data_IF_260245041668
#
_entry.id   IF_260245041668
#
_cell.length_a   1.000
_cell.length_b   1.000
_cell.length_c   1.000
_cell.angle_alpha   90.00
_cell.angle_beta   90.00
_cell.angle_gamma   90.00
#
_symmetry.space_group_name_H-M   'P 1'
#
loop_
_entity.id
_entity.type
_entity.pdbx_description
1 polymer ?
#
# COMPACT_ATOMS: atom_id res chain seq x y z
N UNK A 1 -0.07 30.80 27.37
CA UNK A 1 0.95 31.90 27.72
C UNK A 1 1.17 32.04 29.27
N UNK A 2 0.45 31.27 30.33
CA UNK A 2 1.08 31.00 31.41
C UNK A 2 2.14 30.12 31.72
N UNK A 3 2.07 28.82 30.71
CA UNK A 3 3.20 27.95 30.89
C UNK A 3 4.29 27.81 30.29
N UNK A 4 4.32 28.57 28.97
CA UNK A 4 5.10 28.83 27.91
C UNK A 4 5.32 29.72 27.47
N UNK A 5 5.29 31.05 28.22
CA UNK A 5 4.96 32.64 27.61
C UNK A 5 5.34 32.99 26.60
N UNK A 6 6.81 32.79 26.43
CA UNK A 6 7.89 33.25 25.23
C UNK A 6 7.39 32.66 23.59
N UNK A 7 7.32 31.26 23.36
CA UNK A 7 7.03 30.23 22.73
C UNK A 7 5.68 30.83 22.12
N UNK A 8 4.56 31.00 22.66
CA UNK A 8 3.13 31.78 23.17
C UNK A 8 2.76 33.01 22.61
N UNK A 9 3.94 33.81 22.54
CA UNK A 9 4.13 35.05 22.50
C UNK A 9 4.46 35.12 20.90
N UNK A 10 5.78 34.47 20.67
CA UNK A 10 5.77 34.30 19.29
C UNK A 10 4.77 33.90 18.07
N UNK A 11 3.92 32.92 18.87
CA UNK A 11 2.88 32.17 17.96
C UNK A 11 1.74 33.19 17.65
N UNK A 12 1.65 33.57 18.89
CA UNK A 12 0.20 34.89 19.01
C UNK A 12 1.29 35.99 17.83
N UNK A 13 2.35 36.37 17.65
CA UNK A 13 2.59 37.54 16.84
C UNK A 13 2.51 37.54 15.62
N UNK A 14 3.36 35.90 15.33
CA UNK A 14 2.87 35.64 13.71
C UNK A 14 1.23 35.32 13.22
N UNK A 15 0.80 34.69 13.97
CA UNK A 15 -1.22 34.51 13.72
C UNK A 15 -1.78 36.00 13.91
N UNK A 16 -1.62 36.20 14.68
CA UNK A 16 -2.43 37.72 15.12
C UNK A 16 -3.00 38.65 13.82
N UNK A 17 -1.91 38.71 12.54
CA UNK A 17 -2.36 39.30 11.46
C UNK A 17 -3.76 38.70 10.60
N UNK A 18 -3.87 37.36 11.23
CA UNK A 18 -5.30 36.49 10.27
C UNK A 18 -6.70 36.58 11.58
N UNK A 19 -6.06 37.30 12.34
CA UNK A 19 -7.59 37.30 13.40
C UNK A 19 -8.26 38.21 12.45
N UNK A 20 -9.49 38.15 12.12
CA UNK A 20 -10.96 39.30 12.06
C UNK A 20 -10.75 40.53 13.06
N UNK A 21 -10.52 41.56 12.30
CA UNK A 21 -10.28 42.95 12.89
C UNK A 21 -11.57 43.22 14.01
N UNK A 22 -12.83 42.30 13.44
CA UNK A 22 -14.02 42.85 14.35
C UNK A 22 -13.98 42.36 15.59
N UNK A 23 -13.17 40.93 15.56
CA UNK A 23 -13.06 40.07 16.69
C UNK A 23 -12.47 40.66 17.66
N UNK A 24 -11.65 41.55 17.68
CA UNK A 24 -10.41 41.97 18.88
C UNK A 24 -10.83 44.01 18.70
N UNK A 25 -11.80 44.36 18.37
CA UNK A 25 -11.83 46.06 18.11
C UNK A 25 -11.56 46.51 19.54
N UNK A 26 -11.63 45.83 20.68
CA UNK A 26 -11.97 46.76 22.15
C UNK A 26 -10.53 46.05 22.77
N UNK A 27 -9.83 44.79 22.10
CA UNK A 27 -8.67 44.28 23.12
C UNK A 27 -7.13 44.76 22.87
N UNK A 28 -6.67 44.40 23.71
CA UNK A 28 -5.14 44.76 23.49
C UNK A 28 -4.30 43.67 22.58
N UNK A 29 -4.46 43.87 21.68
CA UNK A 29 -3.87 42.70 21.21
C UNK A 29 -2.06 42.83 21.02
N UNK A 30 -1.40 43.70 21.43
CA UNK A 30 -0.03 43.69 21.61
C UNK A 30 0.49 42.43 22.03
N UNK A 31 0.15 41.83 22.75
CA UNK A 31 0.96 40.89 23.56
C UNK A 31 -0.26 39.84 23.77
N UNK A 32 -0.01 38.27 23.62
CA UNK A 32 -1.27 37.09 24.60
C UNK A 32 -1.45 37.35 25.84
N UNK A 33 -0.58 37.98 26.51
CA UNK A 33 -0.61 38.08 28.04
C UNK A 33 -1.22 39.66 28.29
N UNK A 34 -1.69 40.15 27.53
CA UNK A 34 -2.73 41.41 28.39
C UNK A 34 -3.85 40.17 28.19
N UNK A 35 -4.17 39.74 26.80
CA UNK A 35 -6.04 38.52 26.71
C UNK A 35 -6.05 38.00 28.05
N UNK A 36 -7.39 38.54 28.26
CA UNK A 36 -8.16 37.35 29.13
C UNK A 36 -8.25 35.49 28.92
N UNK A 37 -8.37 35.01 29.51
CA UNK A 37 -8.43 33.78 29.20
C UNK A 37 -9.82 33.46 28.33
N UNK A 38 -10.04 32.59 26.82
CA UNK A 38 -10.96 32.42 26.62
C UNK A 38 -12.13 31.18 27.63
N UNK A 39 -13.16 31.84 27.17
CA UNK A 39 -14.24 31.22 27.81
C UNK A 39 -14.55 30.21 26.55
N UNK A 40 -15.36 28.75 27.35
CA UNK A 40 -16.01 27.64 26.45
C UNK A 40 -16.85 28.40 25.86
N UNK A 41 -17.39 28.24 24.87
CA UNK A 41 -18.79 28.25 23.82
C UNK A 41 -19.33 27.26 23.52
N UNK A 42 -20.40 27.04 24.55
CA UNK A 42 -20.94 25.80 24.62
C UNK A 42 -21.91 25.24 23.52
N UNK A 43 -22.54 26.51 22.76
CA UNK A 43 -23.19 26.19 21.24
C UNK A 43 -21.83 25.76 20.27
N UNK A 44 -20.46 25.17 20.10
CA UNK A 44 -19.49 25.19 19.42
C UNK A 44 -19.20 23.47 19.77
N UNK A 45 -19.99 22.99 21.16
CA UNK A 45 -19.52 21.46 21.10
C UNK A 45 -20.52 20.73 20.72
N UNK A 46 -20.19 20.16 20.08
CA UNK A 46 -20.66 19.14 19.07
C UNK A 46 -20.23 17.47 19.38
N UNK A 47 -21.34 16.60 20.74
CA UNK A 47 -20.49 15.69 21.11
C UNK A 47 -21.06 14.29 19.89
N UNK A 48 -21.41 14.47 18.82
CA UNK A 48 -21.85 13.22 18.06
C UNK A 48 -20.25 13.42 17.25
N UNK A 49 -20.07 14.74 16.72
CA UNK A 49 -18.70 15.06 16.31
C UNK A 49 -16.97 14.52 17.17
N UNK A 50 -17.27 14.82 18.17
CA UNK A 50 -16.18 13.96 19.03
C UNK A 50 -16.38 12.70 19.69
N UNK A 51 -17.77 12.31 19.65
CA UNK A 51 -17.45 10.77 19.43
C UNK A 51 -16.79 10.17 18.12
N UNK A 52 -17.61 10.39 17.30
CA UNK A 52 -16.99 10.35 15.75
C UNK A 52 -15.80 10.06 15.95
N UNK A 53 -14.96 11.40 15.95
CA UNK A 53 -12.91 11.10 15.67
C UNK A 53 -12.51 10.69 16.88
N UNK A 54 -13.24 10.60 18.17
CA UNK A 54 -12.39 9.44 18.91
C UNK A 54 -12.90 8.27 18.69
N UNK A 55 -14.15 7.43 17.97
CA UNK A 55 -13.90 6.17 17.63
C UNK A 55 -13.30 6.06 16.37
N UNK A 56 -13.51 7.28 15.82
CA UNK A 56 -12.65 6.74 14.52
C UNK A 56 -10.68 7.13 14.31
N UNK A 57 -10.04 7.19 15.72
CA UNK A 57 -8.63 7.59 16.01
C UNK A 57 -8.46 6.27 16.46
N UNK A 58 -9.48 5.69 17.39
CA UNK A 58 -9.19 4.38 17.83
C UNK A 58 -9.24 3.56 17.11
N UNK A 59 -10.38 3.38 15.82
CA UNK A 59 -9.97 2.58 14.71
C UNK A 59 -7.90 2.59 13.97
N UNK A 60 -7.84 3.28 13.74
CA UNK A 60 -6.57 4.21 13.52
C UNK A 60 -5.51 3.59 14.10
N UNK A 61 -5.54 3.86 15.58
CA UNK A 61 -4.67 3.21 16.44
C UNK A 61 -4.65 1.83 16.37
N UNK A 62 -5.53 1.04 16.39
CA UNK A 62 -5.75 -0.43 16.07
C UNK A 62 -4.90 -0.62 14.62
N UNK A 63 -5.42 -0.08 13.60
CA UNK A 63 -4.64 -0.63 12.35
C UNK A 63 -2.99 -0.12 12.43
N UNK A 64 -2.65 0.76 12.97
CA UNK A 64 -1.55 1.06 13.03
C UNK A 64 -0.29 -0.01 13.73
N UNK A 65 -0.88 0.21 14.78
CA UNK A 65 -0.64 -1.39 15.54
C UNK A 65 -0.26 -2.25 15.13
N UNK A 66 -1.54 -3.27 14.14
CA UNK A 66 -1.40 -4.24 13.28
C UNK A 66 -1.01 -4.00 12.21
N UNK A 67 -0.42 -2.92 11.64
CA UNK A 67 0.43 -2.59 10.66
C UNK A 67 1.50 -3.14 10.65
N UNK A 68 1.95 -2.12 12.04
CA UNK A 68 3.43 -2.22 12.54
C UNK A 68 3.73 -3.72 13.61
N UNK A 69 3.10 -4.20 13.77
CA UNK A 69 3.39 -5.66 14.39
C UNK A 69 3.85 -6.75 12.62
N UNK A 70 3.74 -6.43 11.77
CA UNK A 70 4.00 -6.69 10.58
C UNK A 70 5.64 -6.87 10.21
N UNK A 71 6.35 -5.79 11.47
CA UNK A 71 7.69 -6.17 11.29
C UNK A 71 8.09 -7.11 12.01
N UNK A 72 7.10 -7.92 12.92
CA UNK A 72 7.44 -9.36 13.73
C UNK A 72 7.62 -10.20 12.60
N UNK A 73 9.18 -10.58 12.46
CA UNK A 73 9.62 -11.50 10.88
C UNK A 73 9.16 -12.89 11.31
N UNK A 74 9.20 -13.30 12.84
CA UNK A 74 8.78 -14.88 13.09
C UNK A 74 7.14 -15.22 12.36
N UNK A 75 6.00 -14.10 12.98
CA UNK A 75 4.75 -15.15 12.58
C UNK A 75 4.33 -14.05 11.35
N UNK A 76 4.61 -12.96 10.16
CA UNK A 76 4.31 -12.39 9.11
C UNK A 76 5.43 -12.82 7.93
N UNK A 77 6.47 -13.23 8.45
CA UNK A 77 7.01 -13.26 7.42
C UNK A 77 7.12 -12.06 5.87
N UNK A 78 7.04 -10.98 6.50
CA UNK A 78 6.32 -9.95 5.50
C UNK A 78 7.80 -9.15 5.08
N UNK A 79 8.29 -8.63 3.96
CA UNK A 79 9.08 -8.31 3.30
C UNK A 79 8.05 -6.54 2.95
N UNK A 80 8.89 -5.05 3.12
CA UNK A 80 8.56 -4.04 2.94
C UNK A 80 7.67 -3.92 1.63
N UNK A 81 7.83 -4.47 0.71
CA UNK A 81 7.66 -4.32 -0.64
C UNK A 81 6.18 -5.26 -0.54
N UNK A 82 5.57 -5.95 0.30
CA UNK A 82 4.43 -6.89 0.33
C UNK A 82 3.04 -5.89 0.42
N UNK A 83 2.66 -6.27 -0.56
CA UNK A 83 1.10 -5.36 -0.50
C UNK A 83 0.10 -5.98 0.67
N UNK A 84 -0.10 -5.17 1.53
CA UNK A 84 -0.99 -5.55 2.71
C UNK A 84 -2.33 -4.80 2.64
N UNK A 85 -3.67 -5.63 2.84
CA UNK A 85 -4.91 -5.02 3.21
C UNK A 85 -5.18 -5.73 4.34
N UNK A 86 -6.09 -4.10 4.87
CA UNK A 86 -7.00 -4.61 6.24
C UNK A 86 -8.01 -4.50 6.41
N UNK A 87 -8.90 -5.35 6.94
CA UNK A 87 -10.06 -5.59 6.90
C UNK A 87 -11.08 -5.22 7.96
N UNK A 88 -12.09 -4.82 7.93
CA UNK A 88 -12.59 -4.37 9.38
C UNK A 88 -13.81 -5.36 9.48
N UNK A 89 -14.43 -5.66 10.61
CA UNK A 89 -15.97 -5.71 11.17
C UNK A 89 -15.96 -5.28 12.54
N UNK A 90 -17.26 -4.22 12.10
CA UNK A 90 -17.78 -3.75 13.55
C UNK A 90 -18.96 -4.25 13.59
N UNK A 91 -19.20 -5.05 14.89
CA UNK A 91 -20.64 -5.08 15.46
C UNK A 91 -20.92 -4.18 16.58
N UNK A 92 -21.95 -3.17 16.28
CA UNK A 92 -22.41 -2.17 16.80
C UNK A 92 -23.78 -2.54 16.91
N UNK A 93 -24.51 -1.44 17.49
CA UNK A 93 -25.81 -1.25 17.84
C UNK A 93 -25.97 -0.55 17.02
N UNK A 94 -26.78 -0.51 15.80
CA UNK A 94 -27.41 0.89 14.66
C UNK A 94 -26.17 1.08 13.83
N UNK A 95 -25.26 0.09 13.63
CA UNK A 95 -23.88 0.43 12.71
C UNK A 95 -22.98 1.90 12.56
N UNK A 96 -23.53 2.16 13.66
CA UNK A 96 -22.88 3.65 13.91
C UNK A 96 -21.26 3.65 13.65
N UNK A 97 -20.52 2.71 14.28
CA UNK A 97 -19.43 3.02 13.71
C UNK A 97 -18.74 2.45 12.59
N UNK A 98 -19.67 1.36 11.61
CA UNK A 98 -19.01 1.59 10.38
C UNK A 98 -19.56 2.37 9.50
N UNK A 99 -20.71 3.29 9.78
CA UNK A 99 -20.80 4.42 9.11
C UNK A 99 -19.24 5.51 9.45
N UNK A 100 -18.97 5.81 10.22
CA UNK A 100 -17.89 6.73 11.01
C UNK A 100 -16.68 5.91 9.88
N UNK A 101 -16.27 4.64 10.30
CA UNK A 101 -15.05 4.13 9.48
C UNK A 101 -15.69 4.74 7.69
N UNK A 102 -16.84 4.39 7.74
CA UNK A 102 -16.81 4.78 5.77
C UNK A 102 -16.73 6.11 5.74
N UNK A 103 -17.37 7.39 6.36
CA UNK A 103 -17.16 8.74 6.28
C UNK A 103 -16.07 9.22 6.51
N UNK A 104 -14.88 8.34 6.67
CA UNK A 104 -13.44 8.91 6.79
C UNK A 104 -12.68 7.60 6.47
N UNK A 105 -13.08 7.15 5.43
CA UNK A 105 -12.28 6.15 4.68
C UNK A 105 -10.70 6.69 4.42
N UNK A 106 -11.15 7.65 4.14
CA UNK A 106 -9.64 8.43 3.27
C UNK A 106 -9.00 8.90 4.37
N UNK A 107 -8.81 9.22 5.25
CA UNK A 107 -8.14 9.65 6.49
C UNK A 107 -7.76 8.38 6.82
N UNK A 108 -8.07 7.58 7.48
CA UNK A 108 -7.93 6.31 7.77
C UNK A 108 -7.10 5.54 6.98
N UNK A 109 -7.24 5.54 5.58
CA UNK A 109 -6.01 5.21 4.55
C UNK A 109 -4.56 5.38 4.98
N UNK A 110 -4.52 7.30 4.99
CA UNK A 110 -4.02 7.94 4.42
C UNK A 110 -2.99 7.49 6.33
N UNK A 111 -3.60 7.40 6.81
CA UNK A 111 -2.85 7.51 8.20
C UNK A 111 -2.31 5.62 8.72
N UNK A 112 -2.97 4.64 8.30
CA UNK A 112 -2.94 3.62 8.18
C UNK A 112 -1.80 2.99 6.72
N UNK A 113 -1.69 3.78 5.79
CA UNK A 113 -1.13 3.22 4.39
C UNK A 113 -1.05 2.14 3.98
N UNK A 114 -2.26 1.47 4.47
CA UNK A 114 -3.27 0.30 3.61
C UNK A 114 -4.53 0.60 3.54
N UNK A 115 -5.03 -0.17 2.53
CA UNK A 115 -6.39 -0.01 2.12
C UNK A 115 -7.04 -0.73 2.90
N UNK A 116 -8.34 0.01 3.61
CA UNK A 116 -9.69 -0.84 4.79
C UNK A 116 -10.53 -1.22 4.24
N UNK A 117 -10.80 -2.69 3.95
CA UNK A 117 -11.76 -3.05 3.34
C UNK A 117 -13.02 -3.68 4.89
N UNK A 118 -14.51 -3.15 4.12
CA UNK A 118 -15.45 -4.19 5.21
C UNK A 118 -15.10 -5.92 4.70
N UNK A 119 -15.73 -6.77 5.93
CA UNK A 119 -15.98 -8.56 5.76
C UNK A 119 -17.04 -8.35 4.87
N UNK A 120 -16.77 -9.21 4.07
CA UNK A 120 -15.89 -11.09 4.51
C UNK A 120 -14.10 -10.29 3.87
N UNK A 121 -13.05 -11.05 4.75
CA UNK A 121 -11.99 -11.46 3.99
C UNK A 121 -11.95 -11.61 2.43
N UNK A 122 -11.41 -11.74 1.52
CA UNK A 122 -10.95 -12.15 0.38
C UNK A 122 -10.56 -13.55 0.36
N UNK A 123 -10.96 -14.33 -0.62
CA UNK A 123 -10.09 -15.95 -0.28
C UNK A 123 -8.92 -16.15 -0.92
N UNK A 124 -8.64 -15.37 -1.74
CA UNK A 124 -7.38 -15.09 -2.37
C UNK A 124 -6.57 -14.21 -1.31
N UNK A 125 -6.72 -13.66 -0.09
CA UNK A 125 -6.27 -12.92 0.55
C UNK A 125 -5.57 -13.80 1.62
N UNK A 126 -3.98 -14.26 2.58
CA UNK A 126 -3.97 -14.97 3.64
C UNK A 126 -4.17 -14.18 4.47
N UNK A 127 -4.51 -14.35 5.66
CA UNK A 127 -4.88 -13.96 7.12
C UNK A 127 -3.31 -13.93 7.72
N UNK A 128 -3.06 -13.17 8.00
CA UNK A 128 -1.80 -12.54 8.76
C UNK A 128 -2.27 -12.72 10.27
N UNK A 129 -2.45 -11.66 10.52
CA UNK A 129 -3.18 -10.97 11.86
C UNK A 129 -4.53 -10.87 12.54
N UNK A 130 -5.35 -11.74 13.22
CA UNK A 130 -6.73 -10.86 13.48
C UNK A 130 -6.65 -10.47 14.71
N UNK A 131 -7.28 -9.29 15.18
CA UNK A 131 -7.53 -9.02 16.50
C UNK A 131 -8.73 -8.13 16.75
N UNK A 132 -9.23 -8.79 17.82
CA UNK A 132 -10.49 -8.36 18.57
C UNK A 132 -10.77 -6.94 19.69
N UNK A 133 -11.49 -6.18 19.70
CA UNK A 133 -10.97 -4.65 20.38
C UNK A 133 -12.21 -4.17 20.82
N UNK A 134 -12.77 -3.92 22.16
CA UNK A 134 -14.04 -3.43 22.77
C UNK A 134 -13.59 -1.99 22.34
N UNK A 135 -14.75 -1.12 21.71
CA UNK A 135 -14.45 -0.01 21.19
C UNK A 135 -15.43 0.85 21.76
N UNK A 136 -15.64 1.72 23.22
CA UNK A 136 -17.12 2.52 23.45
C UNK A 136 -18.08 1.62 23.43
N UNK A 137 -18.76 0.12 23.76
CA UNK A 137 -19.69 -0.42 23.48
C UNK A 137 -19.68 -0.75 21.82
N UNK A 138 -19.01 -0.90 20.81
CA UNK A 138 -18.89 -1.80 19.79
C UNK A 138 -17.74 -2.66 19.49
N UNK A 139 -17.77 -3.61 19.19
CA UNK A 139 -16.70 -4.82 19.31
C UNK A 139 -16.54 -4.25 17.95
N UNK A 140 -15.02 -4.10 17.29
CA UNK A 140 -14.57 -4.10 16.50
C UNK A 140 -13.14 -5.32 16.40
N UNK A 141 -13.41 -5.96 15.20
CA UNK A 141 -12.50 -7.00 14.60
C UNK A 141 -12.00 -6.19 13.48
N UNK A 142 -10.21 -5.91 13.64
CA UNK A 142 -9.76 -5.84 12.18
C UNK A 142 -8.20 -7.12 11.93
N UNK A 143 -8.32 -7.99 10.41
CA UNK A 143 -7.64 -8.33 10.45
C UNK A 143 -6.56 -7.88 9.22
N UNK A 144 -5.43 -8.33 9.50
CA UNK A 144 -4.02 -7.99 8.67
C UNK A 144 -4.36 -9.10 7.37
N UNK A 145 -4.34 -8.71 6.45
CA UNK A 145 -4.01 -9.95 5.13
C UNK A 145 -2.54 -9.39 4.26
N UNK A 146 -2.02 -10.55 3.93
CA UNK A 146 -1.23 -10.40 2.85
C UNK A 146 -1.75 -10.55 1.41
N UNK A 147 -2.32 -9.57 1.14
CA UNK A 147 -2.34 -9.08 -0.48
C UNK A 147 -2.35 -10.19 -1.52
N UNK A 148 -2.94 -11.09 -2.36
CA UNK A 148 -2.38 -11.60 -3.61
C UNK A 148 -2.21 -10.67 -4.56
N UNK A 149 -1.26 -9.88 -4.17
CA UNK A 149 -0.03 -9.62 -6.00
C UNK A 149 0.53 -10.87 -6.12
N UNK A 150 0.06 -10.99 -7.04
CA UNK A 150 1.34 -11.93 -8.25
C UNK A 150 2.77 -10.90 -7.84
N UNK A 151 3.56 -11.77 -7.35
CA UNK A 151 4.95 -10.36 -7.22
C UNK A 151 5.53 -10.24 -8.79
N UNK A 152 5.12 -9.56 -9.89
CA UNK A 152 5.30 -9.29 -11.11
C UNK A 152 4.31 -8.35 -11.66
N UNK A 153 5.39 -8.04 -13.04
CA UNK A 153 4.82 -6.56 -13.73
C UNK A 153 3.14 -6.91 -13.98
N UNK A 154 2.65 -6.12 -13.95
CA UNK A 154 0.88 -5.92 -14.45
C UNK A 154 0.83 -6.79 -15.52
N UNK A 155 1.90 -6.25 -16.61
CA UNK A 155 1.34 -7.19 -18.17
C UNK A 155 1.93 -8.35 -17.97
N UNK A 156 1.55 -9.24 -18.84
CA UNK A 156 1.88 -10.81 -19.22
C UNK A 156 3.51 -10.41 -19.30
N UNK A 157 4.10 -11.52 -18.70
CA UNK A 157 5.71 -11.91 -18.47
C UNK A 157 5.75 -13.04 -18.46
N UNK A 158 7.52 -13.42 -18.59
CA UNK A 158 8.05 -15.05 -18.73
C UNK A 158 9.64 -14.62 -17.85
N UNK A 159 9.75 -15.31 -17.34
CA UNK A 159 11.34 -15.60 -16.76
C UNK A 159 12.12 -16.62 -17.94
N UNK A 160 13.25 -15.60 -18.08
CA UNK A 160 14.25 -16.37 -19.13
C UNK A 160 15.42 -16.92 -17.86
N UNK A 161 15.81 -17.96 -18.59
CA UNK A 161 17.66 -18.47 -18.03
C UNK A 161 18.09 -19.22 -18.74
N UNK A 162 19.20 -18.82 -19.20
CA UNK A 162 20.03 -19.28 -19.74
C UNK A 162 21.16 -20.35 -19.46
N UNK A 163 20.39 -21.67 -20.24
CA UNK A 163 21.43 -22.75 -20.22
C UNK A 163 22.79 -22.98 -20.99
N UNK A 164 23.62 -22.36 -20.77
CA UNK A 164 24.78 -21.92 -20.82
C UNK A 164 25.76 -23.05 -20.59
N UNK A 165 26.18 -23.92 -21.85
CA UNK A 165 26.76 -24.96 -21.12
C UNK A 165 28.54 -24.76 -21.68
N UNK A 166 28.96 -24.05 -20.72
CA UNK A 166 30.80 -24.02 -20.31
C UNK A 166 31.15 -22.97 -21.08
N UNK A 167 31.38 -23.14 -22.32
CA UNK A 167 31.85 -22.11 -23.28
C UNK A 167 31.50 -20.89 -23.84
N UNK A 168 30.29 -20.63 -23.40
CA UNK A 168 29.02 -19.99 -23.70
C UNK A 168 28.62 -18.76 -22.84
N UNK A 169 28.82 -19.14 -21.92
CA UNK A 169 28.69 -18.16 -20.51
C UNK A 169 29.34 -17.09 -20.32
N UNK A 170 31.11 -16.82 -21.24
CA UNK A 170 31.65 -15.46 -21.20
C UNK A 170 30.91 -14.64 -22.67
N UNK A 171 29.76 -15.33 -23.58
CA UNK A 171 28.94 -14.06 -24.30
C UNK A 171 28.51 -13.35 -23.62
N UNK A 172 27.68 -13.84 -22.35
CA UNK A 172 26.22 -13.32 -21.93
C UNK A 172 26.71 -11.69 -21.20
N UNK A 173 26.67 -10.52 -21.59
CA UNK A 173 27.20 -9.21 -21.50
C UNK A 173 26.08 -9.20 -19.78
N UNK A 174 24.96 -9.96 -19.46
CA UNK A 174 24.01 -9.19 -18.79
C UNK A 174 23.12 -10.21 -17.89
N UNK A 175 24.17 -11.29 -17.45
CA UNK A 175 23.81 -12.40 -16.77
C UNK A 175 23.16 -13.76 -17.68
N UNK A 176 22.58 -14.84 -16.65
CA UNK A 176 21.76 -15.43 -16.73
C UNK A 176 20.63 -16.05 -16.56
N UNK A 177 19.65 -14.90 -15.88
CA UNK A 177 18.55 -15.02 -15.64
C UNK A 177 18.17 -13.37 -16.06
N UNK A 178 16.78 -13.58 -16.66
CA UNK A 178 16.39 -12.34 -16.89
C UNK A 178 14.76 -12.25 -17.05
N UNK A 179 13.70 -11.16 -16.96
CA UNK A 179 12.41 -11.02 -17.15
C UNK A 179 12.14 -10.29 -18.39
N UNK A 180 10.98 -10.80 -19.20
CA UNK A 180 10.76 -9.94 -20.40
C UNK A 180 9.19 -10.08 -20.42
N UNK A 181 9.13 -9.12 -20.75
CA UNK A 181 7.26 -8.58 -20.71
C UNK A 181 6.47 -9.29 -22.27
N UNK A 182 5.66 -9.70 -22.03
CA UNK A 182 4.71 -10.44 -23.34
C UNK A 182 3.76 -9.82 -24.07
N UNK A 183 3.54 -8.62 -23.09
CA UNK A 183 2.86 -7.56 -23.52
C UNK A 183 3.03 -6.22 -22.82
N UNK A 184 2.96 -5.03 -23.52
CA UNK A 184 3.07 -3.10 -23.00
C UNK A 184 2.56 -2.69 -23.61
N UNK A 185 1.73 -1.65 -23.87
CA UNK A 185 1.04 -2.21 -22.59
C UNK A 185 -0.18 -3.74 -22.33
N UNK A 186 -0.82 -3.53 -21.37
CA UNK A 186 -1.68 -4.49 -20.73
C UNK A 186 -2.72 -4.76 -22.50
N UNK A 187 -2.73 -5.95 -23.22
CA UNK A 187 -3.24 -6.47 -23.89
C UNK A 187 -2.89 -5.57 -25.21
N UNK A 188 -1.76 -5.22 -25.29
CA UNK A 188 -1.13 -4.23 -26.59
C UNK A 188 0.33 -4.57 -26.63
N UNK A 189 0.51 -4.71 -28.17
CA UNK A 189 1.84 -4.60 -28.74
C UNK A 189 2.51 -6.40 -28.09
N UNK A 190 1.69 -7.45 -28.07
CA UNK A 190 1.94 -9.16 -27.62
C UNK A 190 3.23 -9.22 -28.74
N UNK A 191 3.94 -10.27 -28.18
CA UNK A 191 4.98 -10.18 -28.75
C UNK A 191 4.48 -11.77 -30.03
N UNK A 192 5.26 -11.92 -30.92
CA UNK A 192 5.13 -13.23 -31.56
C UNK A 192 5.92 -14.19 -31.26
N UNK A 193 6.23 -15.41 -31.84
CA UNK A 193 7.24 -16.65 -31.39
C UNK A 193 8.28 -15.87 -31.70
N UNK A 194 8.71 -15.46 -33.26
CA UNK A 194 9.89 -14.34 -33.14
C UNK A 194 10.47 -13.42 -32.97
N UNK A 195 9.32 -12.98 -32.46
CA UNK A 195 9.92 -11.43 -31.57
C UNK A 195 10.20 -12.07 -29.99
N UNK A 196 9.35 -12.88 -29.19
CA UNK A 196 9.75 -13.41 -28.14
C UNK A 196 11.46 -13.67 -27.88
N UNK A 197 11.97 -14.68 -29.48
CA UNK A 197 13.40 -15.01 -29.53
C UNK A 197 14.42 -13.86 -29.77
N UNK A 198 13.86 -13.09 -30.42
CA UNK A 198 14.57 -11.90 -30.54
C UNK A 198 14.96 -10.95 -29.60
N UNK A 199 13.39 -10.48 -28.99
CA UNK A 199 13.79 -9.97 -27.25
C UNK A 199 14.69 -10.10 -26.17
N UNK A 200 13.94 -12.07 -25.84
CA UNK A 200 15.08 -12.74 -25.24
C UNK A 200 16.70 -12.48 -25.16
N UNK A 201 16.99 -12.36 -26.80
CA UNK A 201 18.26 -12.60 -27.29
C UNK A 201 19.21 -10.56 -27.32
N UNK A 202 18.46 -10.11 -26.94
CA UNK A 202 18.20 -9.14 -26.36
C UNK A 202 18.98 -8.74 -25.27
N UNK A 203 17.81 -9.12 -24.47
CA UNK A 203 18.47 -9.68 -22.99
C UNK A 203 19.28 -9.72 -22.31
N UNK A 204 19.95 -10.47 -23.44
CA UNK A 204 21.05 -11.48 -22.87
C UNK A 204 22.57 -11.06 -23.68
N UNK A 205 22.27 -10.10 -24.53
CA UNK A 205 23.27 -9.78 -25.73
C UNK A 205 23.75 -10.96 -26.86
N UNK A 206 22.99 -11.79 -26.66
CA UNK A 206 23.42 -13.09 -27.79
C UNK A 206 22.57 -12.44 -28.68
N UNK A 207 23.14 -10.87 -29.80
CA UNK A 207 22.59 -10.45 -31.15
C UNK A 207 22.86 -11.56 -32.23
N UNK A 208 23.69 -12.28 -32.63
CA UNK A 208 23.69 -12.71 -32.97
C UNK A 208 23.58 -14.65 -33.52
N UNK A 209 23.02 -15.03 -32.47
CA UNK A 209 23.10 -16.58 -31.92
C UNK A 209 20.95 -17.23 -32.20
N UNK A 210 21.32 -18.05 -32.60
CA UNK A 210 19.95 -18.79 -33.13
C UNK A 210 19.72 -19.36 -31.47
N UNK A 211 18.53 -18.91 -30.72
CA UNK A 211 18.27 -19.50 -29.39
C UNK A 211 17.17 -20.31 -29.75
N UNK A 212 16.75 -21.35 -28.99
CA UNK A 212 15.42 -22.33 -28.62
C UNK A 212 15.18 -22.09 -27.44
N UNK A 213 13.66 -22.30 -26.89
CA UNK A 213 13.16 -22.19 -25.55
C UNK A 213 12.36 -23.31 -25.43
N UNK A 214 13.12 -23.25 -23.87
CA UNK A 214 12.42 -25.04 -23.61
C UNK A 214 11.76 -24.46 -22.12
N UNK A 215 10.26 -25.20 -21.77
CA UNK A 215 9.67 -25.04 -20.66
C UNK A 215 10.50 -25.73 -19.66
N UNK A 216 11.44 -26.75 -19.70
CA UNK A 216 12.11 -26.84 -18.54
C UNK A 216 13.70 -27.14 -18.72
N UNK A 217 14.81 -27.23 -17.98
CA UNK A 217 16.34 -27.20 -18.00
C UNK A 217 16.89 -28.29 -19.02
N UNK A 218 16.08 -29.34 -18.23
CA UNK A 218 16.17 -30.32 -19.14
C UNK A 218 16.89 -30.41 -21.01
N UNK A 219 15.90 -29.62 -21.30
CA UNK A 219 15.83 -29.07 -23.17
C UNK A 219 15.14 -30.00 -23.42
N UNK A 220 13.74 -31.19 -22.95
CA UNK A 220 13.08 -31.87 -23.46
C UNK A 220 11.76 -31.38 -24.09
N UNK A 221 11.52 -30.40 -23.41
CA UNK A 221 10.11 -29.47 -24.04
C UNK A 221 10.49 -28.06 -24.73
N UNK A 222 10.62 -28.55 -25.65
CA UNK A 222 11.15 -27.24 -27.35
C UNK A 222 9.70 -26.65 -27.24
N UNK A 223 9.96 -25.28 -26.83
CA UNK A 223 8.56 -24.38 -27.07
C UNK A 223 8.22 -23.73 -28.88
N UNK A 224 7.48 -24.82 -29.35
CA UNK A 224 7.44 -24.01 -31.01
C UNK A 224 6.05 -23.31 -31.54
N UNK A 225 6.77 -22.78 -32.43
CA UNK A 225 5.67 -21.66 -33.26
C UNK A 225 4.19 -21.74 -32.99
N UNK A 226 3.53 -22.91 -32.59
CA UNK A 226 2.03 -23.81 -32.25
C UNK A 226 1.67 -23.43 -31.02
N UNK A 227 2.95 -22.94 -29.78
CA UNK A 227 2.33 -22.89 -28.55
C UNK A 227 2.50 -21.20 -28.57
N UNK A 228 1.10 -20.99 -27.74
CA UNK A 228 0.59 -19.13 -27.79
C UNK A 228 1.60 -18.82 -27.02
N UNK A 229 2.25 -17.52 -27.06
CA UNK A 229 2.98 -16.94 -26.52
C UNK A 229 2.27 -16.85 -25.07
N UNK A 230 1.31 -16.04 -25.23
CA UNK A 230 -0.30 -15.89 -23.34
C UNK A 230 0.43 -17.18 -22.88
N UNK A 231 -0.06 -18.72 -23.07
CA UNK A 231 0.53 -19.49 -22.38
C UNK A 231 1.97 -19.70 -21.77
N UNK A 232 2.31 -18.71 -21.72
CA UNK A 232 3.94 -18.88 -20.93
C UNK A 232 3.97 -17.70 -19.92
N UNK A 233 2.55 -17.05 -19.87
CA UNK A 233 2.55 -16.00 -18.63
C UNK A 233 3.14 -16.36 -17.54
N UNK A 234 4.02 -15.95 -16.60
CA UNK A 234 4.74 -16.23 -15.48
C UNK A 234 5.43 -17.54 -15.31
N UNK A 235 5.39 -18.12 -16.75
CA UNK A 235 6.33 -19.38 -16.61
C UNK A 235 7.87 -18.71 -16.43
N UNK A 236 9.12 -19.79 -16.14
CA UNK A 236 10.34 -19.80 -16.43
C UNK A 236 10.51 -20.78 -18.11
N UNK A 237 11.11 -19.79 -18.81
CA UNK A 237 11.74 -20.97 -20.22
C UNK A 237 13.16 -20.55 -20.18
N UNK A 238 13.64 -21.45 -20.52
CA UNK A 238 15.20 -21.86 -20.69
C UNK A 238 15.95 -21.96 -22.26
#
# INVERSE_FOLDING_TARGET
APYTPFLTELMYQNLKVLIDPVSVQDKDTLSIHYLMLPRVREELIDRKTESAMSQMQSVIELGRVIRDRKTIPIKCSLVPTDEITVYYKAKSEGRYLNNVIESHTEFIFATIKAPLKPYPVSPSDKVLIQEKTQLKGSELEITLTRGSSLPGPACAYVNLNICANGSEQGECLMGTVGTLLLENPLGQNGLTHQGLLYEAAKVFGLRSRKLKLFLNETQTQEITEDIPVKTLNMKTVY
#
